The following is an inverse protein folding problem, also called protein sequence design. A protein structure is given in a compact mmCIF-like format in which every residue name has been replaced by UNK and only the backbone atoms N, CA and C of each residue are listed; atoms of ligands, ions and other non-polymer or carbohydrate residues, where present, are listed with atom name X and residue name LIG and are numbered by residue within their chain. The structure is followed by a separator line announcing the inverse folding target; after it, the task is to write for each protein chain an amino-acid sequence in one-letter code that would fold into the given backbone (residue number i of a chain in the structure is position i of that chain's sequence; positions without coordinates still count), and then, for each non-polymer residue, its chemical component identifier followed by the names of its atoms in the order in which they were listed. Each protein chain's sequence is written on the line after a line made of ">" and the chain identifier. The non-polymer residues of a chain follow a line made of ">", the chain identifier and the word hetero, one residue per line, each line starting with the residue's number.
data_IF_846846616303
#
_entry.id   IF_846846616303
#
_cell.length_a   1.000
_cell.length_b   1.000
_cell.length_c   1.000
_cell.angle_alpha   90.00
_cell.angle_beta   90.00
_cell.angle_gamma   90.00
#
_symmetry.space_group_name_H-M   'P 1'
#
loop_
_entity.id
_entity.type
_entity.pdbx_description
1 polymer ?
#
# COMPACT_ATOMS: atom_id res chain seq x y z
N UNK A 1 -1.69 12.25 -8.32
CA UNK A 1 -1.95 11.79 -6.81
C UNK A 1 -1.00 10.76 -6.48
N UNK A 2 -1.87 9.66 -6.95
CA UNK A 2 -1.38 8.05 -7.04
C UNK A 2 0.69 7.82 -7.19
N UNK A 3 0.49 8.14 -7.71
CA UNK A 3 2.15 8.58 -7.94
C UNK A 3 3.21 8.99 -7.17
N UNK A 4 2.39 10.09 -6.35
CA UNK A 4 3.37 11.01 -5.33
C UNK A 4 3.22 10.69 -3.79
N UNK A 5 1.83 9.57 -3.70
CA UNK A 5 1.69 8.71 -2.99
C UNK A 5 2.90 7.82 -2.14
N UNK A 6 2.76 6.83 -3.85
CA UNK A 6 3.71 5.75 -3.85
C UNK A 6 5.10 6.55 -4.09
N UNK A 7 5.68 7.28 -4.26
CA UNK A 7 7.04 8.01 -4.37
C UNK A 7 7.36 8.46 -3.17
N UNK A 8 6.30 8.81 -2.33
CA UNK A 8 6.55 9.74 -0.41
C UNK A 8 6.82 9.03 0.06
N UNK A 9 5.87 7.31 -0.07
CA UNK A 9 6.08 6.16 0.54
C UNK A 9 7.14 5.48 0.49
N UNK A 10 7.65 5.28 -0.28
CA UNK A 10 8.94 4.37 -0.89
C UNK A 10 9.96 5.35 -0.39
N UNK A 11 9.83 6.42 -0.69
CA UNK A 11 11.14 7.40 0.19
C UNK A 11 11.36 7.40 1.44
N UNK A 12 10.29 7.60 2.28
CA UNK A 12 10.03 7.36 3.21
C UNK A 12 10.56 6.00 3.91
N UNK A 13 10.48 4.91 3.18
CA UNK A 13 10.32 3.53 3.61
C UNK A 13 12.20 3.69 3.33
N UNK A 14 13.14 3.95 2.51
CA UNK A 14 14.14 4.04 1.94
C UNK A 14 15.22 4.46 2.73
N UNK A 15 14.50 5.80 3.63
CA UNK A 15 15.27 6.68 3.97
C UNK A 15 15.17 5.82 6.09
N UNK A 16 14.67 5.37 6.19
CA UNK A 16 14.38 4.43 7.54
C UNK A 16 14.97 3.23 7.59
N UNK A 17 15.43 3.34 5.88
CA UNK A 17 15.93 1.50 5.48
C UNK A 17 17.44 1.91 6.12
N UNK A 18 17.96 2.75 5.40
CA UNK A 18 19.27 3.85 5.34
C UNK A 18 19.90 3.73 6.65
N UNK A 19 19.37 4.22 7.99
CA UNK A 19 19.51 4.33 9.48
C UNK A 19 20.13 2.61 10.25
N UNK A 20 20.98 2.29 10.16
CA UNK A 20 21.31 0.87 10.84
C UNK A 20 20.79 0.42 12.10
N UNK A 21 19.87 1.61 12.96
CA UNK A 21 19.62 1.37 13.94
C UNK A 21 18.16 0.83 14.08
N UNK A 22 17.87 0.97 12.65
CA UNK A 22 16.23 0.44 12.06
C UNK A 22 16.16 -1.02 11.88
N UNK A 23 17.36 -1.51 11.46
CA UNK A 23 17.10 -2.59 11.16
C UNK A 23 16.39 -3.84 12.30
N UNK A 24 15.55 -4.55 11.51
CA UNK A 24 14.84 -5.17 11.99
C UNK A 24 13.48 -4.69 12.80
N UNK A 25 13.54 -3.28 12.58
CA UNK A 25 12.56 -2.92 13.35
C UNK A 25 11.50 -2.33 12.21
N UNK A 26 9.78 -2.08 12.24
CA UNK A 26 8.82 -1.72 11.95
C UNK A 26 8.62 -0.67 11.65
N UNK A 27 8.74 0.05 10.41
CA UNK A 27 8.37 1.65 10.10
C UNK A 27 6.26 2.14 10.06
N UNK A 28 6.86 2.58 11.29
CA UNK A 28 5.53 3.05 11.93
C UNK A 28 5.11 4.38 11.88
N UNK A 29 5.80 5.04 10.98
CA UNK A 29 5.67 6.87 11.15
C UNK A 29 5.04 7.11 9.74
N UNK A 30 4.89 8.51 10.29
CA UNK A 30 4.61 9.23 8.56
C UNK A 30 3.42 8.63 8.05
N UNK A 31 3.17 8.38 6.35
CA UNK A 31 2.03 7.32 6.05
C UNK A 31 2.49 6.14 6.10
N UNK A 32 3.16 5.51 7.08
CA UNK A 32 2.80 4.24 7.00
C UNK A 32 2.75 3.92 8.28
N UNK A 33 2.08 5.14 9.40
CA UNK A 33 1.09 5.03 10.79
C UNK A 33 -0.05 5.02 10.31
N UNK A 34 -0.60 4.93 9.10
CA UNK A 34 -1.90 4.95 8.61
C UNK A 34 -2.70 3.82 7.91
N UNK A 35 -1.24 3.25 7.13
CA UNK A 35 -1.66 1.95 6.21
C UNK A 35 -0.13 1.15 6.47
N UNK A 36 -0.65 0.07 6.18
CA UNK A 36 0.83 -0.97 6.06
C UNK A 36 1.34 -1.36 4.25
N UNK A 37 0.19 -0.75 3.38
CA UNK A 37 1.24 -1.01 2.17
C UNK A 37 0.67 0.39 1.41
N UNK A 38 1.18 1.57 2.17
CA UNK A 38 0.73 3.25 1.61
C UNK A 38 0.99 3.23 -0.17
N UNK A 39 1.72 2.94 -0.55
CA UNK A 39 2.25 2.45 -1.87
C UNK A 39 1.62 1.80 -2.31
N UNK A 40 1.40 0.35 -2.23
CA UNK A 40 0.31 -0.20 -2.76
C UNK A 40 -1.36 0.65 -3.15
N UNK A 41 -1.55 1.51 -2.36
CA UNK A 41 -3.08 2.52 -2.46
C UNK A 41 -2.86 3.25 -3.67
N UNK A 42 -1.58 4.00 -3.77
CA UNK A 42 -1.39 5.02 -4.49
C UNK A 42 -1.34 4.14 -6.05
N UNK A 43 -0.61 3.31 -6.21
CA UNK A 43 -0.38 1.92 -7.24
C UNK A 43 -2.17 1.84 -7.65
N UNK A 44 -2.82 0.93 -6.60
CA UNK A 44 -4.25 0.70 -7.17
C UNK A 44 -5.15 1.75 -7.73
N UNK A 45 -5.12 3.51 -6.89
CA UNK A 45 -5.46 4.55 -7.80
C UNK A 45 -5.08 4.98 -8.78
N UNK A 46 -3.72 4.36 -9.59
CA UNK A 46 -3.52 4.92 -10.77
C UNK A 46 -4.02 4.10 -11.78
N UNK A 47 -3.97 2.98 -11.39
CA UNK A 47 -5.09 1.87 -12.65
C UNK A 47 -6.72 2.44 -12.25
N UNK A 48 -6.93 2.77 -11.21
CA UNK A 48 -8.67 3.51 -11.20
C UNK A 48 -8.57 4.97 -11.78
N UNK A 49 -7.39 5.29 -12.38
CA UNK A 49 -7.04 7.00 -13.07
C UNK A 49 -7.55 6.35 -14.26
N UNK A 50 -6.62 5.50 -14.57
CA UNK A 50 -6.64 5.20 -16.12
C UNK A 50 -7.97 4.77 -16.47
N UNK A 51 -8.30 4.01 -15.70
CA UNK A 51 -9.93 3.22 -15.74
C UNK A 51 -10.92 5.02 -16.29
N UNK A 52 -10.84 5.57 -15.40
CA UNK A 52 -11.49 6.64 -15.27
C UNK A 52 -11.52 7.60 -16.77
N UNK A 53 -10.46 7.71 -16.62
CA UNK A 53 -10.11 8.29 -18.40
C UNK A 53 -10.28 7.89 -19.41
N UNK A 54 -10.39 6.34 -19.43
CA UNK A 54 -10.90 5.50 -20.64
C UNK A 54 -12.51 6.21 -20.28
N UNK A 55 -12.96 5.56 -19.38
CA UNK A 55 -14.54 5.85 -19.67
C UNK A 55 -15.07 7.28 -19.89
N UNK A 56 -14.33 8.32 -19.34
CA UNK A 56 -14.26 9.39 -19.68
C UNK A 56 -14.04 9.81 -21.41
N UNK A 57 -13.28 9.10 -22.12
CA UNK A 57 -13.01 9.54 -23.33
C UNK A 57 -14.21 9.05 -24.25
N UNK A 58 -15.11 8.56 -23.83
CA UNK A 58 -16.01 7.31 -24.03
C UNK A 58 -16.03 6.63 -24.95
N UNK A 59 -14.70 6.07 -25.52
CA UNK A 59 -14.30 4.74 -26.35
C UNK A 59 -14.13 3.59 -25.58
N UNK A 60 -14.16 3.36 -24.33
CA UNK A 60 -13.50 2.47 -23.43
C UNK A 60 -15.02 1.43 -22.90
N UNK A 61 -15.22 0.53 -23.02
CA UNK A 61 -16.22 -0.28 -22.96
C UNK A 61 -16.22 -0.78 -21.30
N UNK A 62 -17.75 -0.65 -20.44
CA UNK A 62 -17.88 -0.38 -19.18
C UNK A 62 -16.92 -1.54 -18.45
N UNK A 63 -16.52 -3.14 -19.13
CA UNK A 63 -16.11 -4.15 -18.62
C UNK A 63 -14.43 -4.12 -18.58
N UNK A 64 -13.91 -2.77 -18.86
CA UNK A 64 -12.84 -2.84 -18.66
C UNK A 64 -12.38 -1.98 -17.17
N UNK A 65 -13.34 -2.41 -16.14
CA UNK A 65 -13.48 -2.16 -14.78
C UNK A 65 -13.41 -3.50 -14.19
N UNK A 66 -12.98 -4.41 -15.02
CA UNK A 66 -12.16 -5.73 -14.10
C UNK A 66 -11.13 -5.89 -14.13
N UNK A 67 -10.23 -4.77 -15.00
CA UNK A 67 -8.33 -4.29 -14.90
C UNK A 67 -8.44 -3.66 -13.53
N UNK A 68 -8.35 -2.38 -13.23
CA UNK A 68 -8.53 -2.11 -11.70
C UNK A 68 -8.97 -2.66 -10.63
N UNK A 69 -10.13 -3.76 -10.62
CA UNK A 69 -10.78 -4.70 -9.66
C UNK A 69 -9.70 -5.88 -9.49
N UNK A 70 -9.24 -6.44 -10.52
CA UNK A 70 -8.58 -7.59 -10.59
C UNK A 70 -6.53 -7.02 -9.72
N UNK A 71 -6.50 -6.06 -10.56
CA UNK A 71 -5.24 -5.65 -9.74
C UNK A 71 -5.45 -5.20 -7.98
N UNK A 72 -6.52 -4.79 -8.07
CA UNK A 72 -7.07 -4.73 -6.30
C UNK A 72 -7.29 -5.57 -5.65
N UNK A 73 -7.93 -7.09 -6.33
CA UNK A 73 -7.96 -8.50 -5.73
C UNK A 73 -6.45 -8.38 -5.70
N UNK A 74 -5.42 -8.69 -6.60
CA UNK A 74 -3.95 -9.19 -6.70
C UNK A 74 -3.34 -8.47 -5.24
N UNK A 75 -3.28 -7.16 -5.30
CA UNK A 75 -2.85 -6.85 -3.40
C UNK A 75 -3.34 -7.04 -2.87
N UNK A 76 -5.08 -7.39 -2.79
CA UNK A 76 -5.37 -7.35 -1.03
C UNK A 76 -5.64 -8.84 -0.44
N UNK A 77 -5.72 -9.89 -1.77
CA UNK A 77 -5.08 -10.94 -1.25
C UNK A 77 -4.37 -11.63 -1.26
N UNK A 78 -3.30 -11.42 -2.45
CA UNK A 78 -1.80 -12.24 -2.80
C UNK A 78 -0.35 -11.12 -1.99
N UNK A 79 -0.62 -10.02 -2.77
CA UNK A 79 0.54 -9.47 -2.65
C UNK A 79 0.98 -8.68 -1.01
N UNK A 80 0.03 -8.05 -0.33
CA UNK A 80 -0.19 -7.89 0.69
C UNK A 80 0.18 -8.70 2.16
N UNK A 81 -0.37 -9.89 1.63
CA UNK A 81 -0.65 -10.92 2.68
C UNK A 81 0.81 -11.71 2.88
N UNK A 82 1.39 -11.81 1.50
CA UNK A 82 3.08 -12.50 1.32
C UNK A 82 3.71 -11.83 2.15
N UNK A 83 3.61 -10.05 1.72
CA UNK A 83 4.59 -9.40 2.51
C UNK A 83 4.42 -9.29 3.68
N UNK A 84 3.43 -9.20 4.54
CA UNK A 84 2.53 -9.53 5.86
C UNK A 84 3.57 -10.57 6.79
N UNK A 85 3.48 -11.41 6.05
CA UNK A 85 3.78 -12.77 6.43
C UNK A 85 5.36 -12.98 6.51
N UNK A 86 5.86 -12.11 5.38
CA UNK A 86 7.51 -11.95 5.73
C UNK A 86 8.04 -11.46 6.64
N UNK A 87 7.29 -10.18 6.86
CA UNK A 87 7.49 -8.93 8.06
C UNK A 87 7.33 -9.96 9.15
N UNK A 88 5.97 -10.79 9.56
CA UNK A 88 6.07 -11.45 10.42
C UNK A 88 7.57 -12.23 10.63
N UNK A 89 7.73 -12.81 10.23
CA UNK A 89 8.98 -13.80 10.00
C UNK A 89 10.36 -13.09 10.65
N UNK A 90 10.52 -11.80 10.29
CA UNK A 90 11.65 -10.99 10.15
C UNK A 90 11.66 -9.71 11.15
N UNK A 91 10.87 -9.54 11.72
CA UNK A 91 10.44 -8.68 12.86
C UNK A 91 9.25 -9.46 13.62
N UNK A 92 9.50 -9.14 15.02
CA UNK A 92 8.96 -9.50 16.43
C UNK A 92 7.62 -8.12 16.62
N UNK A 93 8.20 -6.78 16.27
CA UNK A 93 7.20 -5.60 16.78
C UNK A 93 6.11 -5.88 15.47
N UNK A 94 6.29 -6.56 14.36
CA UNK A 94 5.15 -6.51 13.39
C UNK A 94 3.88 -6.77 13.68
N UNK A 95 3.79 -7.63 14.67
CA UNK A 95 2.46 -8.19 14.68
C UNK A 95 1.14 -7.50 15.65
N UNK A 96 2.34 -6.47 16.31
CA UNK A 96 1.58 -5.36 17.24
C UNK A 96 1.12 -4.44 16.00
N UNK A 97 1.84 -3.78 15.61
CA UNK A 97 1.71 -2.98 14.32
C UNK A 97 0.91 -3.45 13.18
N UNK A 98 0.61 -4.86 13.03
CA UNK A 98 -0.44 -5.17 11.63
C UNK A 98 -1.95 -5.33 12.58
N UNK A 99 -1.88 -5.55 14.25
CA UNK A 99 -3.10 -5.12 14.73
C UNK A 99 -3.78 -3.73 14.60
N UNK A 100 -2.79 -3.16 14.68
CA UNK A 100 -3.22 -1.27 15.18
C UNK A 100 -3.73 -0.63 13.90
N UNK A 101 -2.60 -1.31 12.70
CA UNK A 101 -2.39 -0.42 11.40
C UNK A 101 -3.79 -1.23 10.21
N UNK A 102 -4.36 -0.43 9.46
CA UNK A 102 -5.44 -0.52 8.20
C UNK A 102 -3.74 -1.03 6.92
N UNK A 103 -4.25 -2.39 6.28
CA UNK A 103 -3.69 -2.97 5.66
C UNK A 103 -3.58 -2.42 4.26
N UNK A 104 -4.38 -0.93 3.79
CA UNK A 104 -4.16 -0.61 2.90
C UNK A 104 -4.87 0.92 2.65
N UNK A 105 -6.12 1.13 3.48
CA UNK A 105 -6.38 2.41 3.30
C UNK A 105 -5.63 3.16 4.49
N UNK A 106 -5.30 4.72 4.30
CA UNK A 106 -5.15 5.62 5.52
C UNK A 106 -5.95 5.66 6.73
N UNK A 107 -6.13 4.97 7.17
CA UNK A 107 -6.87 5.42 8.50
C UNK A 107 -6.40 5.67 9.88
N UNK A 108 -6.66 6.03 10.82
CA UNK A 108 -5.95 6.35 11.77
C UNK A 108 -6.06 5.05 12.57
N UNK A 109 -4.51 4.92 13.32
CA UNK A 109 -4.55 3.11 13.87
C UNK A 109 -5.49 3.21 15.27
N UNK A 110 -6.05 1.87 15.03
CA UNK A 110 -6.66 1.49 16.32
C UNK A 110 -6.16 1.38 17.73
N UNK A 111 -6.95 2.29 18.63
CA UNK A 111 -6.31 2.39 19.98
C UNK A 111 -5.74 0.99 20.51
#
# INVERSE_FOLDING_TARGET
>A
MSVVLETVADEQMRDFRKDPMNKGKTMKYKLWKYSRHPNYLGEIGFWFGIYFMGISSGLAPLWIILCPLSMLALFVFASCPMMDNRSLENRSDYKEYMEKTSQLLLLPPKS
#
